data_IF_456724262821
#
_entry.id   IF_456724262821
#
_cell.length_a   1.000
_cell.length_b   1.000
_cell.length_c   1.000
_cell.angle_alpha   90.00
_cell.angle_beta   90.00
_cell.angle_gamma   90.00
#
_symmetry.space_group_name_H-M   'P 1'
#
loop_
_entity.id
_entity.type
_entity.pdbx_description
1 polymer ?
#
# COMPACT_ATOMS: atom_id res chain seq x y z
N UNK A 1 -24.68 1.93 -10.75
CA UNK A 1 -24.09 0.83 -11.56
C UNK A 1 -23.16 -0.12 -11.14
N UNK A 2 -23.32 -1.30 -10.93
CA UNK A 2 -22.09 -2.27 -9.90
C UNK A 2 -21.26 -2.26 -11.04
N UNK A 3 -20.04 -2.72 -10.71
CA UNK A 3 -18.51 -3.07 -11.57
C UNK A 3 -18.61 -3.86 -12.42
N UNK A 4 -19.66 -4.83 -11.89
CA UNK A 4 -20.12 -6.26 -12.73
C UNK A 4 -20.92 -6.08 -13.63
N UNK A 5 -21.60 -4.96 -14.49
CA UNK A 5 -22.35 -4.31 -15.21
C UNK A 5 -21.33 -3.80 -16.34
N UNK A 6 -20.62 -4.12 -16.16
CA UNK A 6 -19.02 -3.20 -17.39
C UNK A 6 -19.53 -4.55 -18.50
N UNK A 7 -19.05 -3.81 -19.53
CA UNK A 7 -18.72 -4.38 -20.68
C UNK A 7 -17.36 -4.20 -21.69
N UNK A 8 -16.18 -4.31 -21.48
CA UNK A 8 -15.33 -4.04 -21.99
C UNK A 8 -14.67 -4.85 -22.96
N UNK A 9 -14.00 -4.60 -24.02
CA UNK A 9 -13.66 -4.83 -25.29
C UNK A 9 -11.80 -5.41 -24.94
N UNK A 10 -11.99 -6.51 -24.74
CA UNK A 10 -10.42 -7.07 -24.72
C UNK A 10 -10.22 -7.50 -22.68
N UNK A 11 -11.08 -7.49 -22.67
CA UNK A 11 -11.74 -8.47 -20.88
C UNK A 11 -13.02 -9.37 -21.12
N UNK A 12 -12.93 -10.27 -20.00
CA UNK A 12 -14.05 -10.89 -19.75
C UNK A 12 -14.38 -11.29 -18.07
N UNK A 13 -15.70 -11.37 -17.98
CA UNK A 13 -15.67 -11.79 -16.23
C UNK A 13 -15.52 -13.00 -16.02
N UNK A 14 -14.69 -13.26 -14.75
CA UNK A 14 -14.17 -15.17 -14.39
C UNK A 14 -14.74 -14.83 -12.80
N UNK A 15 -14.83 -15.90 -11.98
CA UNK A 15 -14.80 -16.05 -10.88
C UNK A 15 -13.21 -17.06 -9.87
N UNK A 16 -12.74 -16.54 -9.25
CA UNK A 16 -11.62 -17.28 -8.92
C UNK A 16 -11.75 -16.84 -7.11
N UNK A 17 -11.91 -18.17 -6.03
CA UNK A 17 -11.81 -17.65 -5.12
C UNK A 17 -12.56 -17.13 -4.42
N UNK A 18 -13.86 -17.05 -5.03
CA UNK A 18 -14.77 -16.23 -4.83
C UNK A 18 -15.35 -14.55 -4.69
N UNK A 19 -14.38 -14.64 -5.63
CA UNK A 19 -14.42 -12.93 -6.18
C UNK A 19 -14.85 -13.23 -7.25
N UNK A 20 -15.81 -12.27 -8.10
CA UNK A 20 -15.95 -11.89 -9.37
C UNK A 20 -14.86 -10.94 -10.01
N UNK A 21 -13.78 -10.73 -10.53
CA UNK A 21 -12.71 -10.65 -11.10
C UNK A 21 -13.05 -10.18 -12.46
N UNK A 22 -12.18 -9.00 -13.18
CA UNK A 22 -12.50 -8.39 -14.64
C UNK A 22 -10.94 -8.93 -15.27
N UNK A 23 -11.15 -10.53 -15.96
CA UNK A 23 -9.78 -10.88 -16.19
C UNK A 23 -9.82 -9.82 -17.72
N UNK A 24 -8.42 -9.44 -17.76
CA UNK A 24 -7.60 -8.19 -18.96
C UNK A 24 -6.49 -8.56 -19.57
N UNK A 25 -7.22 -8.63 -21.28
CA UNK A 25 -5.85 -8.85 -21.86
C UNK A 25 -5.66 -7.84 -22.49
N UNK A 26 -5.86 -6.32 -22.40
CA UNK A 26 -5.47 -5.42 -23.12
C UNK A 26 -5.36 -4.18 -22.14
N UNK A 27 -3.99 -3.58 -22.33
CA UNK A 27 -3.59 -2.06 -21.64
C UNK A 27 -5.31 -1.05 -21.50
N UNK A 28 -5.52 -0.93 -22.52
CA UNK A 28 -6.96 0.62 -22.78
C UNK A 28 -8.18 -0.24 -21.71
N UNK A 29 -8.20 -1.96 -21.42
CA UNK A 29 -9.15 -2.43 -20.90
C UNK A 29 -8.98 -2.15 -19.09
N UNK A 30 -7.71 -2.07 -18.74
CA UNK A 30 -7.56 -1.99 -17.61
C UNK A 30 -7.67 -0.42 -17.19
N UNK A 31 -7.17 0.63 -18.35
CA UNK A 31 -7.57 1.83 -18.31
C UNK A 31 -9.35 2.39 -17.90
N UNK A 32 -9.84 1.54 -18.91
CA UNK A 32 -11.46 1.71 -19.04
C UNK A 32 -12.34 1.48 -18.00
N UNK A 33 -11.48 -0.22 -17.13
CA UNK A 33 -12.46 -0.69 -16.08
C UNK A 33 -11.66 -0.05 -15.00
N UNK A 34 -10.73 1.28 -14.64
CA UNK A 34 -10.33 1.94 -13.36
C UNK A 34 -11.12 3.29 -13.58
N UNK A 35 -11.23 3.94 -14.98
CA UNK A 35 -11.84 4.67 -15.26
C UNK A 35 -13.46 5.14 -14.69
N UNK A 36 -13.93 3.93 -15.79
CA UNK A 36 -15.70 3.76 -15.17
C UNK A 36 -15.81 3.45 -13.74
N UNK A 37 -14.78 2.85 -12.79
CA UNK A 37 -15.19 2.72 -11.22
C UNK A 37 -14.98 3.88 -10.61
N UNK A 38 -14.07 4.85 -11.17
CA UNK A 38 -13.59 5.90 -10.97
C UNK A 38 -15.28 7.65 -11.02
N UNK A 39 -15.31 7.48 -11.93
CA UNK A 39 -16.57 7.89 -12.20
C UNK A 39 -17.56 7.48 -11.89
N UNK A 40 -18.17 6.15 -11.66
CA UNK A 40 -19.39 5.88 -11.43
C UNK A 40 -19.89 5.34 -9.93
N UNK A 41 -18.40 5.83 -9.30
CA UNK A 41 -18.95 5.58 -7.56
C UNK A 41 -19.14 7.32 -6.99
N UNK A 42 -19.47 6.88 -6.25
CA UNK A 42 -20.01 8.13 -5.10
C UNK A 42 -18.48 8.61 -3.96
N UNK A 43 -17.71 7.33 -3.87
CA UNK A 43 -16.57 7.21 -3.06
C UNK A 43 -15.55 7.32 -4.02
N UNK A 44 -14.14 7.90 -3.42
CA UNK A 44 -13.00 7.73 -4.05
C UNK A 44 -12.18 6.44 -3.98
N UNK A 45 -12.23 6.28 -5.31
CA UNK A 45 -11.72 4.79 -5.71
C UNK A 45 -9.61 4.90 -6.09
N UNK A 46 -9.23 4.19 -5.29
CA UNK A 46 -7.85 4.14 -5.58
C UNK A 46 -7.58 1.90 -5.68
N UNK A 47 -6.13 2.06 -5.88
CA UNK A 47 -5.60 1.04 -6.54
C UNK A 47 -4.49 0.44 -5.54
N UNK A 48 -4.39 -0.80 -5.95
CA UNK A 48 -3.62 -1.40 -5.05
C UNK A 48 -3.49 -2.86 -5.58
N UNK A 49 -1.65 -3.04 -5.92
CA UNK A 49 -1.24 -4.08 -6.58
C UNK A 49 -0.91 -5.36 -5.98
N UNK A 50 -1.08 -6.33 -6.19
CA UNK A 50 -1.11 -7.70 -5.41
C UNK A 50 -0.40 -8.94 -6.68
N UNK A 51 0.49 -9.68 -5.66
CA UNK A 51 1.28 -10.51 -6.91
C UNK A 51 0.30 -12.05 -6.70
N UNK A 52 -1.16 -12.05 -5.55
CA UNK A 52 -1.55 -13.20 -5.19
C UNK A 52 -2.96 -12.35 -5.07
N UNK A 53 -4.08 -13.29 -5.74
CA UNK A 53 -5.49 -12.98 -4.87
C UNK A 53 -5.76 -13.58 -3.64
N UNK A 54 -5.53 -12.46 -2.93
CA UNK A 54 -5.70 -12.44 -1.12
C UNK A 54 -7.30 -12.72 -0.96
N UNK A 55 -7.60 -13.61 -0.20
CA UNK A 55 -9.32 -13.37 -0.02
C UNK A 55 -9.72 -12.20 1.10
N UNK A 56 -8.36 -12.09 2.06
CA UNK A 56 -8.22 -10.97 3.05
C UNK A 56 -7.30 -9.51 3.06
N UNK A 57 -7.96 -8.44 2.99
CA UNK A 57 -7.08 -7.49 3.09
C UNK A 57 -6.66 -6.79 4.15
N UNK A 58 -5.48 -7.82 5.02
CA UNK A 58 -4.88 -7.18 6.10
C UNK A 58 -3.96 -6.10 5.97
N UNK A 59 -4.18 -5.07 6.32
CA UNK A 59 -2.45 -4.45 6.93
C UNK A 59 -1.63 -5.29 7.63
N UNK A 60 -0.53 -5.04 7.04
CA UNK A 60 0.93 -5.81 6.92
C UNK A 60 1.16 -6.16 8.71
N UNK A 61 0.85 -5.35 10.01
CA UNK A 61 0.98 -5.73 11.22
C UNK A 61 -0.22 -6.45 11.39
N UNK A 62 -1.59 -6.46 10.70
CA UNK A 62 -2.36 -7.62 11.14
C UNK A 62 -2.55 -8.85 10.63
N UNK A 63 -1.30 -9.59 9.52
CA UNK A 63 -1.10 -10.70 9.11
C UNK A 63 -0.69 -11.99 10.37
N UNK A 64 -1.47 -12.52 10.21
CA UNK A 64 -0.98 -13.89 11.40
C UNK A 64 -1.65 -14.35 12.28
N UNK A 65 -2.51 -13.10 12.85
CA UNK A 65 -3.17 -13.18 14.11
C UNK A 65 -4.77 -12.79 13.87
N UNK A 66 -5.11 -13.20 14.84
CA UNK A 66 -6.36 -14.11 15.02
C UNK A 66 -6.97 -13.86 16.20
N UNK A 67 -6.54 -13.18 17.50
CA UNK A 67 -6.80 -12.44 18.37
C UNK A 67 -6.98 -10.91 18.81
N UNK A 68 -7.72 -10.57 20.02
CA UNK A 68 -7.81 -9.28 19.76
C UNK A 68 -6.34 -8.74 21.08
N UNK A 69 -6.26 -9.91 21.98
CA UNK A 69 -4.72 -9.30 22.52
C UNK A 69 -3.52 -9.78 21.80
N UNK A 70 -3.65 -10.43 21.26
CA UNK A 70 -2.52 -10.46 20.02
C UNK A 70 -2.53 -8.90 19.20
N UNK A 71 -3.62 -8.45 18.78
CA UNK A 71 -3.96 -6.80 17.88
C UNK A 71 -3.05 -6.06 18.46
N UNK A 72 -3.73 -5.64 20.38
CA UNK A 72 -3.24 -4.94 20.90
C UNK A 72 -1.98 -5.17 21.23
N UNK A 73 -1.39 -6.20 21.48
CA UNK A 73 0.33 -6.28 21.89
C UNK A 73 0.91 -5.80 20.70
N UNK A 74 1.01 -5.99 19.58
CA UNK A 74 1.29 -5.42 17.83
C UNK A 74 0.88 -4.22 17.94
N UNK A 75 0.04 -3.71 18.17
CA UNK A 75 -0.19 -1.93 17.90
C UNK A 75 0.05 -1.57 19.10
N UNK A 76 0.35 -1.62 20.55
CA UNK A 76 1.47 -1.12 21.47
C UNK A 76 2.71 -1.37 21.13
N UNK A 77 3.16 -2.19 20.74
CA UNK A 77 4.63 -2.49 20.41
C UNK A 77 4.94 -1.18 19.00
N UNK A 78 4.05 -1.10 17.80
CA UNK A 78 4.56 -0.80 17.11
C UNK A 78 4.29 1.22 17.39
N UNK A 79 3.38 1.31 18.30
CA UNK A 79 3.66 2.71 18.61
C UNK A 79 4.51 2.80 20.15
N UNK A 80 5.09 2.19 20.19
CA UNK A 80 6.66 2.33 21.34
C UNK A 80 7.27 2.47 20.23
N UNK A 81 7.65 1.85 19.06
CA UNK A 81 8.79 2.00 18.52
C UNK A 81 8.60 2.98 17.16
N UNK A 82 7.14 4.30 17.37
CA UNK A 82 6.70 5.14 16.46
C UNK A 82 7.38 6.36 17.61
N UNK A 83 7.35 6.08 18.57
CA UNK A 83 7.76 7.15 19.61
C UNK A 83 9.21 7.24 20.11
N UNK A 84 9.81 5.61 20.19
CA UNK A 84 11.13 5.73 19.82
C UNK A 84 11.96 6.84 18.71
N UNK A 85 11.27 6.60 17.53
CA UNK A 85 11.45 7.19 16.22
C UNK A 85 11.52 9.11 16.43
N UNK A 86 10.49 9.13 17.08
CA UNK A 86 9.66 10.85 17.61
C UNK A 86 11.16 11.38 18.33
N UNK A 87 11.71 10.11 19.35
CA UNK A 87 12.57 10.81 20.48
C UNK A 87 14.10 10.88 19.54
N UNK A 88 14.62 10.01 18.76
CA UNK A 88 15.40 10.57 18.61
C UNK A 88 15.92 11.23 17.30
N UNK A 89 14.81 11.15 16.89
CA UNK A 89 15.03 11.70 14.77
C UNK A 89 14.55 13.39 15.37
N UNK A 90 15.23 14.08 15.78
CA UNK A 90 14.69 15.98 15.70
C UNK A 90 13.38 16.21 14.32
N UNK A 91 13.87 15.74 13.22
CA UNK A 91 13.18 16.00 11.95
C UNK A 91 11.60 15.20 12.17
N UNK A 92 11.57 14.00 12.59
CA UNK A 92 10.61 13.42 12.91
C UNK A 92 9.39 13.71 14.38
N UNK A 93 10.12 14.56 15.60
CA UNK A 93 9.63 14.70 16.54
C UNK A 93 8.74 15.86 15.83
N UNK A 94 8.92 16.37 14.85
CA UNK A 94 8.00 17.93 14.23
C UNK A 94 6.40 16.97 13.33
N UNK A 95 6.98 15.99 13.63
CA UNK A 95 5.47 15.47 12.55
C UNK A 95 4.06 15.01 12.86
N UNK A 96 2.99 15.79 12.39
CA UNK A 96 1.74 15.47 13.21
C UNK A 96 1.26 13.97 13.36
N UNK A 97 0.61 13.40 14.55
CA UNK A 97 0.32 11.87 14.88
C UNK A 97 -0.22 11.43 13.55
N UNK A 98 -1.24 11.90 13.12
CA UNK A 98 -1.49 11.28 11.82
C UNK A 98 -0.95 11.02 11.21
N UNK A 99 -0.11 11.37 10.41
CA UNK A 99 1.18 11.26 9.45
C UNK A 99 2.40 10.30 9.93
N UNK A 100 2.55 10.62 11.12
CA UNK A 100 3.72 9.43 11.67
C UNK A 100 3.84 8.22 11.53
N UNK A 101 2.86 7.52 11.36
CA UNK A 101 2.39 6.20 11.71
C UNK A 101 2.34 5.82 9.73
N UNK A 102 1.69 6.26 9.27
CA UNK A 102 1.70 6.33 7.60
C UNK A 102 3.26 6.47 6.81
N UNK A 103 4.02 7.25 7.38
CA UNK A 103 5.29 8.01 6.72
C UNK A 103 6.10 6.96 7.28
N UNK A 104 6.14 6.41 8.10
CA UNK A 104 7.31 4.82 8.76
C UNK A 104 6.84 3.71 7.74
N UNK A 105 5.49 3.20 7.46
CA UNK A 105 4.91 2.53 7.08
C UNK A 105 5.94 2.44 5.16
N UNK A 106 5.84 3.69 4.97
CA UNK A 106 6.36 3.90 3.28
C UNK A 106 8.08 3.77 3.58
N UNK A 107 8.81 3.04 4.84
CA UNK A 107 9.68 3.45 4.89
C UNK A 107 10.20 1.55 5.61
N UNK A 108 9.26 0.91 5.71
CA UNK A 108 9.50 -0.52 6.34
C UNK A 108 8.48 -0.77 7.44
N UNK A 109 8.16 -0.05 8.55
CA UNK A 109 7.73 -0.66 9.41
C UNK A 109 6.06 -0.84 9.27
N UNK A 110 5.94 -2.17 9.95
CA UNK A 110 4.49 -3.05 9.77
C UNK A 110 3.54 -1.88 10.33
N UNK A 111 2.15 -1.44 9.97
CA UNK A 111 1.03 -0.70 10.73
C UNK A 111 0.03 -0.95 10.60
N UNK A 112 -1.19 -0.58 10.88
CA UNK A 112 -2.41 -0.59 10.37
C UNK A 112 -2.54 0.18 9.51
N UNK A 113 -2.04 0.87 8.60
CA UNK A 113 -2.33 0.93 7.23
C UNK A 113 -2.06 0.44 5.77
N UNK A 114 -3.00 0.43 5.08
CA UNK A 114 -2.60 -0.27 3.48
C UNK A 114 -2.02 1.07 2.89
N UNK A 115 -1.08 0.77 1.84
CA UNK A 115 -0.42 0.98 0.98
C UNK A 115 -1.63 1.20 -0.25
N UNK A 116 -1.33 2.20 -0.96
CA UNK A 116 -3.10 2.15 -1.83
C UNK A 116 -2.19 3.02 -2.58
N UNK A 117 -2.20 3.62 -4.45
CA UNK A 117 -2.11 4.12 -5.00
C UNK A 117 -3.11 5.00 -5.68
N UNK A 118 -3.15 6.17 -6.28
CA UNK A 118 -3.99 7.07 -6.85
C UNK A 118 -3.71 6.80 -8.87
N UNK A 119 -2.13 6.06 -9.20
CA UNK A 119 -1.63 5.55 -10.23
C UNK A 119 -2.01 4.23 -10.45
N UNK A 120 -2.35 3.67 -11.46
CA UNK A 120 -2.57 2.43 -12.00
C UNK A 120 -1.45 1.36 -12.48
N UNK A 121 -0.49 2.44 -13.28
CA UNK A 121 0.69 1.96 -13.45
C UNK A 121 1.73 1.40 -12.54
N UNK A 122 1.96 2.60 -10.92
CA UNK A 122 2.53 2.29 -10.09
C UNK A 122 1.56 0.59 -9.21
N UNK A 123 0.45 1.16 -9.44
CA UNK A 123 0.03 -0.19 -8.83
C UNK A 123 0.13 -1.68 -10.07
N UNK A 124 0.01 -1.45 -10.98
CA UNK A 124 0.89 -2.80 -11.70
C UNK A 124 2.33 -3.26 -11.39
N UNK A 125 2.97 -2.28 -11.53
CA UNK A 125 4.11 -2.61 -10.62
C UNK A 125 4.28 -3.15 -9.58
N UNK A 126 3.70 -2.99 -8.58
CA UNK A 126 3.85 -3.48 -7.02
C UNK A 126 3.16 -5.00 -7.03
N UNK A 127 2.59 -5.18 -8.40
CA UNK A 127 2.21 -6.42 -8.62
C UNK A 127 2.83 -7.31 -9.34
N UNK A 128 4.14 -6.84 -10.18
CA UNK A 128 4.76 -7.49 -11.30
C UNK A 128 5.84 -7.72 -10.63
N UNK A 129 5.97 -7.03 -8.94
CA UNK A 129 7.81 -7.02 -8.56
C UNK A 129 7.42 -7.64 -7.15
N UNK A 130 8.05 -8.66 -7.13
CA UNK A 130 8.55 -8.70 -5.51
C UNK A 130 9.43 -8.30 -4.38
N UNK A 131 9.12 -8.20 -3.18
CA UNK A 131 9.95 -7.50 -2.21
C UNK A 131 11.07 -8.81 -1.79
N UNK A 132 11.75 -8.96 -1.78
CA UNK A 132 13.10 -9.95 -1.10
C UNK A 132 13.67 -8.86 0.14
N UNK A 133 13.72 -9.84 2.00
CA UNK A 133 14.26 -9.08 2.41
C UNK A 133 15.62 -10.13 3.15
N UNK A 134 16.62 -9.39 3.27
CA UNK A 134 17.80 -10.48 4.03
C UNK A 134 16.83 -10.92 5.04
N UNK A 135 17.70 -12.32 5.89
CA UNK A 135 17.65 -12.60 6.73
C UNK A 135 17.31 -11.92 7.94
N UNK A 136 18.52 -10.99 8.28
CA UNK A 136 18.56 -10.28 9.39
C UNK A 136 17.15 -9.06 9.23
N UNK A 137 16.68 -9.15 8.02
CA UNK A 137 15.35 -7.84 8.10
C UNK A 137 16.25 -6.43 7.38
N UNK A 138 17.45 -6.44 7.32
CA UNK A 138 17.85 -4.89 7.43
C UNK A 138 17.90 -4.95 5.99
N UNK A 139 18.18 -5.48 5.38
CA UNK A 139 17.99 -4.86 3.34
C UNK A 139 16.90 -5.02 2.48
N UNK A 140 16.37 -4.97 2.00
CA UNK A 140 15.06 -5.14 1.10
C UNK A 140 15.59 -4.94 -0.71
N UNK A 141 15.29 -5.39 -1.39
CA UNK A 141 15.77 -5.78 -2.87
C UNK A 141 14.44 -6.05 -3.58
N UNK A 142 13.97 -5.49 -4.48
CA UNK A 142 12.77 -6.01 -5.68
C UNK A 142 13.82 -6.78 -6.65
N UNK A 143 12.76 -7.66 -6.84
CA UNK A 143 12.95 -8.11 -8.52
C UNK A 143 11.77 -8.83 -9.41
N UNK A 144 12.16 -8.57 -10.21
CA UNK A 144 10.46 -9.55 -11.25
C UNK A 144 10.26 -10.58 -10.67
N UNK A 145 8.50 -10.67 -10.78
CA UNK A 145 8.46 -12.33 -10.62
C UNK A 145 8.75 -12.58 -12.05
N UNK A 146 9.03 -14.00 -11.73
CA UNK A 146 9.39 -14.89 -12.15
C UNK A 146 7.85 -15.87 -12.84
N UNK A 147 7.70 -15.64 -14.39
CA UNK A 147 6.56 -16.28 -14.92
C UNK A 147 6.42 -17.84 -15.27
N UNK A 148 5.74 -18.17 -14.13
CA UNK A 148 5.55 -19.79 -13.85
C UNK A 148 4.19 -20.65 -13.90
N UNK A 149 3.78 -21.30 -13.45
CA UNK A 149 2.64 -22.06 -13.54
C UNK A 149 1.82 -21.84 -12.31
N UNK A 150 2.65 -21.22 -11.25
CA UNK A 150 2.28 -20.30 -9.68
C UNK A 150 1.59 -18.62 -9.93
N UNK A 151 2.47 -18.08 -10.56
CA UNK A 151 2.81 -16.98 -10.93
C UNK A 151 2.24 -16.62 -12.68
N UNK A 152 1.46 -17.05 -12.67
CA UNK A 152 0.66 -16.46 -14.21
C UNK A 152 0.18 -15.19 -14.23
N UNK A 153 -0.69 -14.73 -12.83
CA UNK A 153 -1.00 -12.90 -13.12
C UNK A 153 -0.59 -12.21 -12.20
N UNK A 154 -0.94 -11.02 -12.34
CA UNK A 154 -1.18 -9.66 -11.37
C UNK A 154 -1.99 -9.35 -11.07
N UNK A 155 -2.57 -8.97 -10.24
CA UNK A 155 -3.92 -8.48 -9.87
C UNK A 155 -4.06 -7.05 -9.01
N UNK A 156 -4.89 -6.11 -9.48
CA UNK A 156 -5.43 -4.66 -8.96
C UNK A 156 -6.34 -4.75 -8.43
N UNK A 157 -6.63 -4.49 -7.08
CA UNK A 157 -7.61 -4.45 -6.20
C UNK A 157 -7.56 -2.64 -6.28
N UNK A 158 -9.39 -2.77 -6.65
CA UNK A 158 -9.98 -1.24 -6.44
C UNK A 158 -10.76 -1.12 -5.54
N UNK A 159 -9.91 -0.04 -4.68
CA UNK A 159 -10.46 0.34 -3.04
C UNK A 159 -11.39 1.23 -2.97
N UNK A 160 -12.68 1.29 -2.51
CA UNK A 160 -13.39 2.86 -2.43
C UNK A 160 -13.07 3.19 -0.69
N UNK A 161 -13.03 4.41 -0.71
CA UNK A 161 -12.58 5.04 0.18
C UNK A 161 -14.25 5.93 0.29
N UNK A 162 -14.98 6.34 1.73
CA UNK A 162 -16.24 6.79 1.54
C UNK A 162 -15.45 8.40 2.10
N UNK A 163 -14.82 9.13 1.63
CA UNK A 163 -14.02 10.74 2.08
C UNK A 163 -15.07 11.60 2.14
N UNK A 164 -16.04 11.44 2.80
CA UNK A 164 -16.82 12.93 2.96
C UNK A 164 -16.50 13.90 3.57
N UNK A 165 -15.12 14.04 4.55
CA UNK A 165 -14.62 15.35 5.19
C UNK A 165 -13.38 15.54 5.18
N UNK A 166 -12.79 16.96 4.14
CA UNK A 166 -11.40 17.13 4.65
C UNK A 166 -10.98 17.88 5.52
N UNK A 167 -10.22 17.32 6.78
CA UNK A 167 -9.89 18.09 7.52
C UNK A 167 -8.86 19.26 7.89
N UNK A 168 -9.58 20.50 7.54
CA UNK A 168 -8.56 21.56 7.34
C UNK A 168 -7.33 21.84 7.86
N UNK A 169 -7.57 21.73 9.36
CA UNK A 169 -6.25 21.11 10.53
C UNK A 169 -5.43 20.15 9.89
N UNK A 170 -5.26 19.42 9.31
CA UNK A 170 -4.82 18.10 9.03
C UNK A 170 -4.21 18.07 7.21
N UNK A 171 -3.29 18.52 6.99
CA UNK A 171 -3.53 18.46 5.35
C UNK A 171 -2.83 17.29 4.88
N UNK A 172 -4.02 16.67 3.88
CA UNK A 172 -3.67 15.52 3.49
C UNK A 172 -3.86 13.92 3.82
N UNK A 173 -5.32 14.46 5.19
CA UNK A 173 -6.03 13.81 5.63
C UNK A 173 -7.65 13.87 5.45
N UNK A 174 -8.13 12.78 4.90
CA UNK A 174 -9.59 13.10 4.29
C UNK A 174 -9.79 11.56 5.82
N UNK A 175 -11.16 11.58 6.02
CA UNK A 175 -12.05 10.94 6.37
C UNK A 175 -13.65 10.89 6.32
N UNK A 176 -14.32 9.28 6.47
CA UNK A 176 -15.43 9.45 6.36
C UNK A 176 -16.46 8.56 7.16
N UNK A 177 -17.40 7.97 7.25
CA UNK A 177 -17.82 7.41 8.23
C UNK A 177 -16.95 5.99 8.40
N UNK A 178 -16.31 5.54 7.68
CA UNK A 178 -15.89 4.04 8.02
C UNK A 178 -14.51 3.99 7.53
N UNK A 179 -14.00 4.78 6.74
CA UNK A 179 -12.87 4.85 6.43
C UNK A 179 -11.63 6.03 6.60
N UNK A 180 -10.38 6.42 6.79
CA UNK A 180 -9.53 7.13 6.27
C UNK A 180 -8.32 7.18 5.50
N UNK A 181 -8.04 8.36 5.16
CA UNK A 181 -6.79 8.19 3.93
C UNK A 181 -6.12 9.38 4.26
N UNK A 182 -4.40 8.97 4.17
CA UNK A 182 -3.46 9.94 3.87
C UNK A 182 -2.26 10.26 3.19
N UNK A 183 -3.11 11.44 2.06
CA UNK A 183 -1.93 11.64 1.02
C UNK A 183 -0.80 12.27 1.67
N UNK A 184 0.54 11.31 1.63
CA UNK A 184 1.70 11.50 2.50
C UNK A 184 2.41 12.31 1.88
N UNK A 185 2.21 13.01 0.53
CA UNK A 185 2.54 14.19 -0.40
C UNK A 185 2.41 15.18 -0.21
N UNK A 186 1.20 15.37 0.39
CA UNK A 186 0.75 16.40 1.20
C UNK A 186 0.93 16.89 2.76
N UNK A 187 0.80 15.03 3.63
CA UNK A 187 1.30 15.33 4.76
C UNK A 187 2.51 15.05 5.31
N UNK A 188 3.54 14.82 4.81
CA UNK A 188 4.85 15.23 5.03
C UNK A 188 5.71 15.99 3.95
N UNK A 189 6.84 16.39 4.65
CA UNK A 189 7.62 17.16 4.23
C UNK A 189 8.65 16.46 2.39
N UNK A 190 8.48 17.30 1.48
CA UNK A 190 8.60 16.93 0.24
C UNK A 190 10.45 16.15 0.23
N UNK A 191 11.06 16.77 1.67
CA UNK A 191 12.27 15.83 1.15
C UNK A 191 12.58 14.29 1.80
N UNK A 192 10.95 13.45 2.13
CA UNK A 192 11.11 12.38 1.82
C UNK A 192 10.17 12.13 0.64
N UNK A 193 11.19 11.52 -0.59
CA UNK A 193 10.87 11.41 -2.11
C UNK A 193 9.81 10.17 -2.07
N UNK A 194 9.62 9.42 -1.77
CA UNK A 194 8.76 8.05 -1.74
C UNK A 194 7.42 8.31 -2.00
N UNK A 195 7.29 9.07 -0.66
CA UNK A 195 5.54 9.40 -0.98
C UNK A 195 5.39 9.82 -2.44
N UNK A 196 5.99 10.67 -2.96
CA UNK A 196 5.95 11.38 -4.31
C UNK A 196 6.53 10.33 -5.43
N UNK A 197 7.17 9.73 -5.32
CA UNK A 197 7.74 8.70 -6.07
C UNK A 197 6.67 7.59 -6.40
N UNK A 198 6.16 6.73 -5.41
CA UNK A 198 5.21 5.73 -5.11
C UNK A 198 3.71 6.52 -5.33
N UNK A 199 3.34 7.92 -5.38
CA UNK A 199 1.59 8.34 -5.25
C UNK A 199 1.39 7.35 -4.09
N UNK A 200 1.83 7.85 -3.18
CA UNK A 200 1.50 7.09 -1.83
C UNK A 200 0.72 8.09 -0.87
N UNK A 201 0.00 6.80 -0.71
CA UNK A 201 -1.91 6.68 -0.03
C UNK A 201 -1.69 5.98 0.86
N UNK A 202 -2.33 6.58 1.38
CA UNK A 202 -2.27 5.44 2.97
C UNK A 202 -3.85 5.18 2.96
N UNK A 203 -4.48 3.85 3.46
CA UNK A 203 -5.65 3.75 3.96
C UNK A 203 -6.42 2.75 4.80
N UNK A 204 -7.39 3.34 5.92
CA UNK A 204 -7.65 1.92 6.84
C UNK A 204 -8.83 2.43 7.22
N UNK A 205 -9.62 1.21 8.10
CA UNK A 205 -10.86 1.39 7.99
C UNK A 205 -10.99 1.82 9.47
N UNK A 206 -12.08 2.73 9.73
CA UNK A 206 -12.19 3.10 11.03
C UNK A 206 -12.25 2.00 12.20
N UNK A 207 -11.68 2.15 13.67
CA UNK A 207 -12.30 1.23 14.72
C UNK A 207 -13.78 1.82 14.94
N UNK A 208 -14.71 0.79 15.10
CA UNK A 208 -16.34 0.86 15.95
C UNK A 208 -16.03 0.96 17.11
N UNK A 209 -17.01 2.13 17.81
CA UNK A 209 -17.08 2.23 18.94
C UNK A 209 -17.18 0.67 19.94
N UNK A 210 -16.49 0.40 20.99
CA UNK A 210 -16.64 -0.86 21.67
C UNK A 210 -16.18 -1.90 21.09
N UNK A 211 -16.00 -2.33 19.97
CA UNK A 211 -15.27 -3.49 18.72
C UNK A 211 -13.35 -2.85 18.16
N UNK A 212 -13.12 -2.04 18.47
CA UNK A 212 -11.93 -1.00 17.87
C UNK A 212 -12.13 -1.67 15.94
N UNK A 213 -10.40 -1.24 15.72
CA UNK A 213 -10.53 -1.46 14.20
C UNK A 213 -10.64 -2.59 14.14
N UNK A 214 -11.11 -3.28 12.32
CA UNK A 214 -10.96 -4.62 12.10
C UNK A 214 -9.88 -5.17 11.71
N UNK A 215 -9.27 -6.50 11.30
CA UNK A 215 -8.53 -6.74 11.11
C UNK A 215 -7.93 -7.11 9.45
N UNK A 216 -9.26 -7.05 8.90
CA UNK A 216 -9.46 -7.52 8.02
C UNK A 216 -10.47 -6.19 7.16
N UNK A 217 -10.35 -5.75 5.80
CA UNK A 217 -10.41 -4.62 5.33
C UNK A 217 -10.97 -4.78 3.67
N UNK A 218 -11.35 -5.96 3.35
CA UNK A 218 -12.01 -6.13 2.35
C UNK A 218 -13.08 -6.18 1.93
N UNK A 219 -13.92 -5.26 3.22
CA UNK A 219 -15.35 -5.18 2.78
C UNK A 219 -15.12 -3.65 1.53
N UNK A 220 -13.81 -3.26 1.68
CA UNK A 220 -13.46 -1.75 1.01
C UNK A 220 -13.20 -2.42 -0.25
N UNK A 221 -13.03 -3.29 -0.85
CA UNK A 221 -12.57 -3.64 -2.21
C UNK A 221 -13.73 -3.62 -3.03
N UNK A 222 -13.97 -2.91 -4.05
CA UNK A 222 -15.21 -2.34 -5.11
C UNK A 222 -15.39 -3.22 -6.49
N UNK A 223 -13.71 -3.60 -7.00
CA UNK A 223 -13.47 -4.40 -7.87
C UNK A 223 -12.12 -5.53 -8.11
N UNK A 224 -12.17 -6.16 -8.75
CA UNK A 224 -10.39 -6.97 -8.35
C UNK A 224 -10.42 -7.09 -10.43
N UNK A 225 -8.95 -6.26 -10.78
CA UNK A 225 -8.53 -6.43 -12.61
C UNK A 225 -7.48 -8.46 -12.00
N UNK A 226 -8.12 -8.82 -12.76
CA UNK A 226 -6.15 -9.79 -12.89
C UNK A 226 -5.69 -9.73 -14.53
N UNK A 227 -4.58 -9.66 -14.29
CA UNK A 227 -3.60 -9.31 -15.53
C UNK A 227 -2.66 -10.54 -15.95
N UNK A 228 -2.73 -10.78 -16.97
CA UNK A 228 -1.75 -11.88 -17.10
C UNK A 228 -0.15 -11.40 -16.94
N UNK A 229 0.74 -12.27 -16.24
CA UNK A 229 1.86 -11.20 -15.70
C UNK A 229 2.69 -10.51 -17.04
N UNK A 230 3.08 -11.85 -17.99
CA UNK A 230 3.99 -11.53 -19.30
C UNK A 230 3.05 -10.36 -19.56
N UNK A 231 1.84 -9.91 -20.12
CA UNK A 231 1.42 -9.03 -20.61
C UNK A 231 1.82 -7.37 -19.66
N UNK A 232 1.69 -7.79 -18.30
CA UNK A 232 1.63 -6.44 -17.23
C UNK A 232 2.88 -6.22 -17.01
N UNK A 233 4.49 -6.77 -17.71
CA UNK A 233 5.24 -6.58 -17.68
C UNK A 233 5.84 -5.55 -19.33
N UNK A 234 5.09 -6.43 -20.12
CA UNK A 234 5.18 -5.30 -21.58
C UNK A 234 4.75 -3.99 -21.02
N UNK A 235 3.46 -4.23 -20.13
CA UNK A 235 2.60 -2.74 -20.29
C UNK A 235 3.53 -1.58 -19.86
N UNK A 236 4.36 -2.21 -18.85
CA UNK A 236 5.21 -1.64 -17.88
C UNK A 236 7.01 -1.37 -18.55
N UNK A 237 6.85 -1.31 -19.97
CA UNK A 237 7.82 -1.76 -20.79
C UNK A 237 9.15 -2.40 -20.25
N UNK A 238 8.97 -3.43 -20.07
CA UNK A 238 10.07 -4.60 -18.98
C UNK A 238 11.05 -3.65 -18.25
N UNK A 239 10.05 -2.73 -17.54
CA UNK A 239 10.66 -2.14 -16.08
C UNK A 239 11.95 -0.84 -17.13
N UNK A 240 11.54 -0.11 -18.12
CA UNK A 240 12.04 1.17 -18.34
C UNK A 240 11.20 2.16 -18.06
N UNK A 241 9.87 1.76 -18.36
CA UNK A 241 8.90 2.89 -17.36
C UNK A 241 9.25 3.40 -16.21
N UNK A 242 8.93 2.55 -15.84
CA UNK A 242 9.05 2.37 -14.01
C UNK A 242 9.75 1.37 -13.39
N UNK A 243 11.26 2.27 -12.88
CA UNK A 243 12.36 1.23 -12.68
C UNK A 243 12.01 1.35 -11.45
N UNK A 244 13.39 0.27 -10.37
CA UNK A 244 13.26 0.37 -8.59
C UNK A 244 13.40 1.93 -8.33
N UNK A 245 14.62 2.39 -9.07
CA UNK A 245 15.25 3.66 -8.27
C UNK A 245 13.96 4.89 -8.37
N UNK A 246 13.05 4.84 -9.87
CA UNK A 246 12.26 5.82 -9.95
C UNK A 246 11.02 5.72 -8.42
N UNK A 247 10.54 4.63 -7.94
CA UNK A 247 9.62 4.21 -7.10
C UNK A 247 10.35 4.05 -5.51
N UNK A 248 11.90 4.06 -5.85
CA UNK A 248 12.05 4.05 -4.15
C UNK A 248 13.80 4.79 -4.52
N UNK A 249 13.86 6.10 -4.52
CA UNK A 249 14.88 6.94 -4.44
C UNK A 249 15.76 6.30 -3.27
N UNK A 250 17.24 6.38 -3.57
CA UNK A 250 17.83 5.92 -2.58
C UNK A 250 17.83 6.84 -1.42
N UNK A 251 18.56 6.82 -0.12
CA UNK A 251 19.06 7.66 0.36
C UNK A 251 20.00 9.12 -0.10
N UNK A 252 20.75 8.53 -0.84
CA UNK A 252 21.49 9.98 -1.27
C UNK A 252 20.55 10.68 -1.89
N UNK A 253 19.91 10.64 -2.29
CA UNK A 253 18.52 11.60 -3.29
C UNK A 253 17.11 11.88 -1.98
N UNK A 254 16.86 10.83 -1.31
CA UNK A 254 15.86 11.32 -0.51
C UNK A 254 16.39 11.44 1.11
N UNK A 255 16.50 12.97 1.26
CA UNK A 255 16.97 12.87 2.77
C UNK A 255 16.30 13.00 3.81
N UNK A 256 14.73 12.63 3.74
CA UNK A 256 14.12 11.84 4.96
C UNK A 256 14.21 10.50 5.30
N UNK A 257 14.18 9.68 4.06
CA UNK A 257 15.34 8.63 4.02
C UNK A 257 16.70 8.30 4.96
N UNK A 258 17.21 9.17 4.52
CA UNK A 258 18.14 9.10 4.91
C UNK A 258 18.59 9.62 6.54
N UNK A 259 18.09 10.44 7.01
CA UNK A 259 17.63 10.88 8.69
C UNK A 259 16.74 9.70 8.70
N UNK A 260 16.07 8.96 8.62
CA UNK A 260 15.32 7.72 9.34
C UNK A 260 16.78 6.45 9.68
N UNK A 261 16.78 6.26 8.52
CA UNK A 261 18.43 5.28 8.63
C UNK A 261 19.58 5.73 9.52
N UNK A 262 19.76 6.77 9.87
CA UNK A 262 20.45 7.40 10.70
C UNK A 262 20.27 7.60 11.85
N UNK A 263 18.92 7.37 12.23
CA UNK A 263 18.03 7.85 13.61
C UNK A 263 18.69 6.71 14.52
N UNK A 264 19.54 5.94 14.80
CA UNK A 264 20.04 5.43 15.61
C UNK A 264 18.96 4.35 16.26
N UNK A 265 17.52 4.41 15.89
CA UNK A 265 16.66 3.37 16.52
C UNK A 265 17.12 1.74 16.73
N UNK A 266 17.49 1.47 17.53
CA UNK A 266 17.61 0.04 17.46
C UNK A 266 16.52 -0.77 17.45
N UNK A 267 17.02 -2.05 15.98
CA UNK A 267 16.48 -3.26 15.73
C UNK A 267 16.75 -4.36 16.85
N UNK A 268 15.78 -4.94 17.17
CA UNK A 268 16.02 -5.75 18.02
C UNK A 268 15.05 -7.27 17.82
N UNK A 269 15.17 -8.72 17.72
CA UNK A 269 14.39 -9.84 17.43
C UNK A 269 13.33 -9.96 17.18
N UNK A 270 12.94 -9.55 18.21
CA UNK A 270 11.35 -9.23 18.82
C UNK A 270 10.67 -8.18 17.51
N UNK A 271 11.19 -6.97 17.47
CA UNK A 271 10.84 -6.46 16.24
C UNK A 271 10.49 -6.67 15.00
N UNK A 272 11.15 -7.88 14.38
CA UNK A 272 10.60 -8.84 12.96
C UNK A 272 9.12 -8.54 12.72
N UNK A 273 8.46 -8.35 13.80
CA UNK A 273 6.89 -8.81 13.53
C UNK A 273 6.03 -7.17 13.81
N UNK A 274 7.25 -6.42 13.73
CA UNK A 274 6.95 -4.37 13.83
C UNK A 274 7.49 -4.13 12.33
N UNK A 275 8.57 -4.72 12.07
CA UNK A 275 9.37 -3.88 10.84
C UNK A 275 10.46 -2.73 11.25
N UNK A 276 10.78 -2.28 10.10
CA UNK A 276 11.92 -1.50 10.45
C UNK A 276 12.25 -0.67 9.14
N UNK A 277 13.02 0.18 9.59
CA UNK A 277 13.05 1.25 8.20
C UNK A 277 14.27 0.33 7.21
N UNK A 278 13.87 -0.48 6.08
CA UNK A 278 15.23 -1.09 5.50
C UNK A 278 15.96 0.07 4.30
N UNK A 279 16.61 -0.93 4.45
CA UNK A 279 17.78 -0.17 2.99
C UNK A 279 17.16 -1.10 2.31
N UNK A 280 17.05 -0.17 1.00
CA UNK A 280 16.87 -0.81 -0.14
C UNK A 280 17.72 -0.36 -1.09
N UNK A 281 18.28 -1.72 -1.22
CA UNK A 281 19.12 -2.01 -2.62
C UNK A 281 18.55 -2.35 -3.76
N UNK A 282 19.32 -2.05 -4.88
CA UNK A 282 18.85 -2.38 -6.14
C UNK A 282 19.23 -3.21 -7.14
#
# INVERSE_FOLDING_TARGET
MAFEDINIIGSEWIHENGFKILDVEESHALIMAAGYLKHNSLEGVYFRGQSTLYPELRPTLYRGIDSDSAKYNRESRMNSKINEYREVCSAFSKFEDYAAEPLLQHYGLKTTWLDIVDNIWVALWFACYEAKCTRDGHFLHFQKRVVNEVNKYAYIYLIGADLEYRKKSKPGYWHGQSTELVDLRIAAPSYFLRPHAQHGLLFRCKGVEGAGRPLDYSRQIRGVVRIPLEKAFDWLGNGHTVGIHSLFPPAFYDNGYKILLQSGVTFYPRDKEIGVVHTVGA
#
